data_IF_555300169868
#
_entry.id   IF_555300169868
#
_cell.length_a   1.000
_cell.length_b   1.000
_cell.length_c   1.000
_cell.angle_alpha   90.00
_cell.angle_beta   90.00
_cell.angle_gamma   90.00
#
_symmetry.space_group_name_H-M   'P 1'
#
loop_
_entity.id
_entity.type
_entity.pdbx_description
1 polymer ?
#
# COMPACT_ATOMS: atom_id res chain seq x y z
N UNK A 1 -15.95 3.85 -30.19
CA UNK A 1 -14.07 3.84 -29.93
C UNK A 1 -13.72 2.31 -29.64
N UNK A 2 -12.37 2.39 -30.39
CA UNK A 2 -11.62 0.84 -30.19
C UNK A 2 -10.99 0.99 -28.84
N UNK A 3 -10.71 0.03 -28.03
CA UNK A 3 -10.37 0.35 -26.68
C UNK A 3 -9.12 0.38 -26.94
N UNK A 4 -8.71 1.29 -25.47
CA UNK A 4 -6.74 1.46 -26.27
C UNK A 4 -6.10 0.38 -25.98
N UNK A 5 -5.02 0.04 -26.80
CA UNK A 5 -4.41 -0.92 -27.05
C UNK A 5 -3.07 -0.76 -25.72
N UNK A 6 -3.42 -2.10 -25.37
CA UNK A 6 -2.62 -2.19 -23.70
C UNK A 6 -1.03 -2.11 -24.50
N UNK A 7 -0.46 -1.23 -23.52
CA UNK A 7 0.73 -1.15 -24.30
C UNK A 7 1.55 -2.84 -23.78
N UNK A 8 2.16 -3.31 -25.37
CA UNK A 8 2.77 -4.48 -25.52
C UNK A 8 3.69 -4.48 -23.96
N UNK A 9 3.85 -5.45 -23.49
CA UNK A 9 4.14 -6.02 -22.06
C UNK A 9 6.05 -5.88 -22.64
N UNK A 10 7.11 -5.58 -21.34
CA UNK A 10 8.32 -5.10 -22.00
C UNK A 10 8.80 -6.35 -21.89
N UNK A 11 10.01 -6.09 -22.31
CA UNK A 11 10.59 -7.68 -23.19
C UNK A 11 12.08 -8.07 -22.45
N UNK A 12 11.96 -9.01 -21.85
CA UNK A 12 13.49 -9.44 -21.13
C UNK A 12 14.27 -10.17 -21.79
N UNK A 13 15.47 -9.82 -22.40
CA UNK A 13 16.50 -10.74 -23.10
C UNK A 13 17.48 -11.74 -22.29
N UNK A 14 18.19 -12.73 -22.88
CA UNK A 14 19.47 -12.95 -21.76
C UNK A 14 19.82 -13.98 -22.70
N UNK A 15 21.09 -14.17 -22.87
CA UNK A 15 21.90 -15.55 -23.66
C UNK A 15 21.89 -16.48 -22.76
N UNK A 16 21.83 -17.79 -23.40
CA UNK A 16 21.57 -19.27 -22.83
C UNK A 16 21.91 -19.85 -24.30
N UNK A 17 23.32 -20.77 -23.79
CA UNK A 17 24.53 -21.70 -24.51
C UNK A 17 24.68 -21.07 -25.76
N UNK A 18 24.72 -19.58 -26.12
CA UNK A 18 25.23 -18.91 -27.52
C UNK A 18 23.77 -18.46 -28.05
N UNK A 19 22.45 -18.84 -27.42
CA UNK A 19 21.40 -18.57 -28.08
C UNK A 19 20.56 -16.94 -27.30
N UNK A 20 20.04 -16.36 -28.11
CA UNK A 20 19.58 -15.09 -27.65
C UNK A 20 17.80 -15.72 -27.44
N UNK A 21 18.14 -15.57 -26.26
CA UNK A 21 16.34 -15.78 -25.97
C UNK A 21 15.54 -14.49 -25.40
N UNK A 22 13.54 -14.25 -25.80
CA UNK A 22 13.22 -13.20 -24.85
C UNK A 22 11.91 -13.46 -23.80
N UNK A 23 11.25 -12.98 -23.57
CA UNK A 23 10.17 -13.41 -22.92
C UNK A 23 9.80 -12.18 -22.47
N UNK A 24 8.31 -11.87 -22.39
CA UNK A 24 7.74 -11.00 -21.51
C UNK A 24 8.53 -10.50 -20.47
N UNK A 25 8.54 -9.67 -19.85
CA UNK A 25 8.81 -9.46 -18.57
C UNK A 25 7.43 -8.80 -17.97
N UNK A 26 7.28 -9.21 -16.46
CA UNK A 26 6.06 -8.90 -15.56
C UNK A 26 6.59 -8.47 -14.05
N UNK A 27 6.51 -7.48 -13.77
CA UNK A 27 6.13 -6.52 -12.45
C UNK A 27 5.42 -5.87 -12.70
N UNK A 28 4.61 -6.01 -10.74
CA UNK A 28 3.60 -5.50 -11.15
C UNK A 28 4.15 -4.13 -10.51
N UNK A 29 4.86 -3.69 -9.93
CA UNK A 29 5.30 -2.21 -9.65
C UNK A 29 5.73 -1.54 -10.68
N UNK A 30 5.76 -2.39 -12.36
CA UNK A 30 6.24 -1.62 -13.20
C UNK A 30 7.33 -1.45 -13.39
N UNK A 31 8.15 -2.00 -12.52
CA UNK A 31 9.50 -2.38 -12.30
C UNK A 31 10.26 -2.41 -13.91
N UNK A 32 11.35 -1.54 -14.86
CA UNK A 32 11.76 -2.32 -15.77
C UNK A 32 12.40 -3.44 -15.74
N UNK A 33 12.62 -4.01 -17.09
CA UNK A 33 13.48 -5.58 -17.01
C UNK A 33 15.18 -5.67 -16.73
N UNK A 34 15.69 -5.95 -15.72
CA UNK A 34 16.90 -6.61 -15.81
C UNK A 34 17.64 -6.52 -17.11
N UNK A 35 18.90 -5.34 -17.19
CA UNK A 35 19.83 -5.31 -18.58
C UNK A 35 20.91 -6.45 -18.14
N UNK A 36 21.01 -7.02 -17.46
CA UNK A 36 21.67 -8.23 -17.55
C UNK A 36 21.34 -9.82 -17.01
N UNK A 37 21.32 -11.01 -16.98
CA UNK A 37 21.13 -11.78 -16.82
C UNK A 37 21.85 -13.27 -17.67
N UNK A 38 21.86 -13.97 -16.20
CA UNK A 38 22.56 -14.81 -16.17
C UNK A 38 22.33 -16.06 -15.45
N UNK A 39 22.09 -17.49 -16.47
CA UNK A 39 21.23 -18.66 -16.02
C UNK A 39 21.68 -19.44 -14.58
N UNK A 40 20.91 -19.29 -13.88
CA UNK A 40 21.12 -19.93 -12.52
C UNK A 40 20.64 -21.45 -11.97
N UNK A 41 21.02 -22.39 -11.76
CA UNK A 41 20.58 -23.08 -11.13
C UNK A 41 20.69 -24.43 -9.82
N UNK A 42 21.30 -25.23 -9.26
CA UNK A 42 20.98 -25.64 -8.13
C UNK A 42 22.59 -25.50 -7.78
N UNK A 43 23.20 -25.86 -8.99
CA UNK A 43 24.82 -25.53 -8.39
C UNK A 43 25.48 -24.71 -7.78
N UNK A 44 24.27 -23.10 -8.14
CA UNK A 44 24.89 -22.05 -7.57
C UNK A 44 24.41 -21.49 -6.39
N UNK A 45 26.03 -21.27 -5.40
CA UNK A 45 26.13 -20.80 -4.19
C UNK A 45 25.24 -19.58 -3.87
N UNK A 46 25.12 -19.45 -2.68
CA UNK A 46 24.36 -18.33 -2.43
C UNK A 46 25.23 -16.96 -2.04
N UNK A 47 26.49 -17.21 -2.33
CA UNK A 47 27.52 -15.71 -2.02
C UNK A 47 27.84 -15.42 -3.28
N UNK A 48 27.85 -16.49 -4.72
CA UNK A 48 27.96 -15.91 -5.72
C UNK A 48 26.54 -14.95 -6.38
N UNK A 49 25.22 -15.93 -6.10
CA UNK A 49 24.11 -15.22 -6.42
C UNK A 49 23.53 -14.32 -5.82
N UNK A 50 24.24 -13.31 -4.48
CA UNK A 50 24.05 -12.39 -4.17
C UNK A 50 24.87 -11.69 -4.24
N UNK A 51 26.59 -11.74 -4.78
CA UNK A 51 27.26 -10.54 -5.38
C UNK A 51 27.31 -10.24 -6.70
N UNK A 52 26.48 -10.94 -7.60
CA UNK A 52 25.97 -10.63 -8.70
C UNK A 52 24.31 -9.77 -8.60
N UNK A 53 23.91 -10.71 -7.76
CA UNK A 53 22.29 -9.42 -7.82
C UNK A 53 22.85 -7.78 -6.98
N UNK A 54 23.53 -7.84 -5.93
CA UNK A 54 24.64 -6.53 -5.95
C UNK A 54 24.88 -5.83 -7.04
N UNK A 55 25.44 -6.63 -8.03
CA UNK A 55 26.11 -5.98 -9.13
C UNK A 55 25.04 -5.44 -10.61
N UNK A 56 23.93 -5.68 -10.18
CA UNK A 56 22.47 -5.46 -11.21
C UNK A 56 22.36 -6.65 -12.15
N UNK A 57 23.36 -7.98 -12.14
CA UNK A 57 22.87 -9.41 -12.78
C UNK A 57 21.93 -9.81 -12.34
N UNK A 58 20.73 -10.04 -12.55
CA UNK A 58 19.74 -11.16 -12.70
C UNK A 58 19.91 -12.55 -12.90
N UNK A 59 19.17 -13.13 -12.25
CA UNK A 59 19.84 -14.76 -12.07
C UNK A 59 18.80 -15.55 -12.63
N UNK A 60 18.35 -16.05 -13.96
CA UNK A 60 17.48 -16.44 -14.23
C UNK A 60 17.50 -18.39 -13.83
N UNK A 61 16.37 -18.32 -13.25
CA UNK A 61 16.76 -19.89 -12.21
C UNK A 61 15.88 -20.98 -13.11
N UNK A 62 16.82 -22.03 -13.26
CA UNK A 62 16.62 -23.07 -13.69
C UNK A 62 16.45 -24.61 -13.33
N UNK A 63 16.59 -24.75 -11.99
CA UNK A 63 16.90 -25.81 -11.08
C UNK A 63 15.58 -26.20 -10.68
N UNK A 64 15.26 -26.39 -9.30
CA UNK A 64 14.27 -26.90 -8.22
C UNK A 64 13.24 -26.17 -7.52
N UNK A 65 12.17 -25.21 -7.55
CA UNK A 65 11.68 -24.33 -6.90
C UNK A 65 12.24 -24.24 -5.29
N UNK A 66 11.80 -25.59 -5.09
CA UNK A 66 12.36 -24.89 -3.26
C UNK A 66 13.81 -24.58 -3.02
N UNK A 67 14.79 -24.77 -3.80
CA UNK A 67 16.05 -24.62 -4.08
C UNK A 67 16.51 -23.08 -4.00
N UNK A 68 15.67 -22.69 -4.94
CA UNK A 68 15.16 -21.08 -5.63
C UNK A 68 14.73 -20.50 -4.02
N UNK A 69 13.93 -21.02 -3.80
CA UNK A 69 13.50 -20.68 -2.16
C UNK A 69 14.38 -20.45 -1.48
N UNK A 70 15.10 -21.30 -0.93
CA UNK A 70 16.66 -21.63 -0.04
C UNK A 70 17.01 -20.53 -0.20
N UNK A 71 17.98 -20.54 -2.14
CA UNK A 71 18.77 -19.76 -2.24
C UNK A 71 17.78 -17.93 -1.99
N UNK A 72 16.59 -17.55 -2.48
CA UNK A 72 16.38 -16.25 -2.02
C UNK A 72 16.21 -16.13 -0.71
N UNK A 73 16.19 -16.79 0.48
CA UNK A 73 16.44 -17.18 2.04
C UNK A 73 17.60 -16.61 2.05
N UNK A 74 18.57 -17.16 1.86
CA UNK A 74 20.44 -17.74 1.46
C UNK A 74 20.76 -16.10 1.27
N UNK A 75 20.10 -15.47 0.43
CA UNK A 75 20.13 -13.99 -0.13
C UNK A 75 20.15 -13.06 1.30
N UNK A 76 19.08 -13.37 1.53
CA UNK A 76 18.30 -12.51 2.70
C UNK A 76 19.12 -12.23 3.64
N UNK A 77 19.64 -13.28 4.49
CA UNK A 77 20.38 -13.40 5.25
C UNK A 77 21.57 -12.82 5.22
N UNK A 78 22.18 -12.62 3.92
CA UNK A 78 23.36 -12.07 3.39
C UNK A 78 23.55 -10.83 3.72
N UNK A 79 21.96 -10.06 3.25
CA UNK A 79 21.87 -8.37 3.39
C UNK A 79 22.15 -8.29 4.80
N UNK A 80 21.45 -9.01 5.49
CA UNK A 80 20.86 -8.86 6.72
C UNK A 80 22.27 -9.04 8.06
N UNK A 81 22.94 -9.61 7.12
CA UNK A 81 24.38 -9.85 7.79
C UNK A 81 25.41 -8.56 7.47
N UNK A 82 25.12 -7.60 8.20
CA UNK A 82 26.49 -6.52 8.66
C UNK A 82 27.94 -6.96 8.17
N UNK A 83 28.97 -6.73 7.49
CA UNK A 83 30.51 -7.66 7.11
C UNK A 83 30.81 -6.75 9.03
N UNK A 84 31.22 -8.16 9.80
CA UNK A 84 31.66 -7.83 10.90
C UNK A 84 33.52 -7.61 10.76
N UNK A 85 33.89 -6.88 9.68
CA UNK A 85 34.96 -6.69 9.28
C UNK A 85 35.08 -5.13 8.93
N UNK A 86 34.34 -4.30 9.30
CA UNK A 86 34.16 -2.89 9.37
C UNK A 86 33.34 -2.86 11.10
N UNK A 87 35.10 -2.61 11.73
CA UNK A 87 35.32 -2.61 13.15
C UNK A 87 34.70 -0.93 13.10
N UNK A 88 33.76 -0.30 13.30
CA UNK A 88 33.47 0.85 13.57
C UNK A 88 34.27 2.05 14.19
N UNK A 89 34.75 2.66 13.10
CA UNK A 89 35.72 3.94 13.33
C UNK A 89 35.72 4.48 14.86
N UNK A 90 36.58 4.84 14.83
CA UNK A 90 36.85 4.45 17.08
C UNK A 90 36.34 6.22 17.11
N UNK A 91 35.70 6.63 16.47
CA UNK A 91 34.54 7.99 17.22
C UNK A 91 33.09 7.62 16.87
N UNK A 92 32.90 7.61 17.73
CA UNK A 92 31.00 7.23 18.31
C UNK A 92 30.12 8.10 17.25
N UNK A 93 29.84 7.85 16.01
CA UNK A 93 29.12 8.75 15.35
C UNK A 93 27.42 8.16 16.20
N UNK A 94 27.11 9.47 16.47
CA UNK A 94 25.68 9.65 17.04
C UNK A 94 25.01 8.74 16.29
N UNK A 95 23.67 8.06 16.50
CA UNK A 95 22.75 7.35 15.50
C UNK A 95 22.02 8.46 14.85
N UNK A 96 22.08 8.47 13.23
CA UNK A 96 21.15 9.80 12.75
C UNK A 96 19.42 9.91 13.62
N UNK A 97 19.80 11.53 13.53
CA UNK A 97 18.44 11.92 14.02
C UNK A 97 17.44 11.62 12.87
N UNK A 98 15.86 11.52 13.13
CA UNK A 98 14.99 11.99 12.06
C UNK A 98 15.07 13.50 11.48
N UNK A 99 15.19 13.60 10.02
CA UNK A 99 14.32 12.48 9.00
C UNK A 99 15.40 11.96 8.68
N UNK A 100 17.13 11.81 8.88
CA UNK A 100 17.86 11.13 8.24
C UNK A 100 17.95 9.70 8.33
N UNK A 101 17.57 9.25 9.52
CA UNK A 101 17.17 7.86 10.10
C UNK A 101 16.03 7.27 8.95
N UNK A 102 15.43 7.78 8.85
CA UNK A 102 13.96 7.42 8.13
C UNK A 102 14.16 7.39 6.41
N UNK A 103 14.98 7.98 5.81
CA UNK A 103 15.52 8.14 4.59
C UNK A 103 16.42 6.95 4.81
N UNK A 104 17.45 6.79 5.64
CA UNK A 104 18.70 5.49 5.78
C UNK A 104 17.87 4.39 5.60
N UNK A 105 16.93 3.81 6.07
CA UNK A 105 16.11 2.83 6.63
C UNK A 105 15.31 2.68 5.13
N UNK A 106 14.57 3.85 5.04
CA UNK A 106 13.85 3.39 3.28
C UNK A 106 15.23 2.87 2.51
N UNK A 107 16.54 4.16 2.18
CA UNK A 107 17.22 3.25 1.16
C UNK A 107 17.71 1.67 1.43
N UNK A 108 17.48 1.51 2.82
CA UNK A 108 18.22 -0.38 2.57
C UNK A 108 17.47 -1.10 2.49
N UNK A 109 15.80 -0.66 2.74
CA UNK A 109 14.75 -1.72 2.52
C UNK A 109 14.59 -1.53 1.00
N UNK A 110 14.78 -0.49 0.11
CA UNK A 110 15.01 -0.87 -1.40
C UNK A 110 15.73 -1.09 -2.02
N UNK A 111 17.22 -1.21 -1.41
CA UNK A 111 18.17 -2.19 -1.86
C UNK A 111 18.20 -3.59 -1.73
N UNK A 112 17.51 -3.69 -0.44
CA UNK A 112 17.05 -5.00 -0.08
C UNK A 112 16.00 -5.87 -1.17
N UNK A 113 15.36 -5.20 -1.47
CA UNK A 113 14.30 -5.38 -2.29
C UNK A 113 14.58 -5.52 -3.87
N UNK A 114 15.47 -4.09 -3.83
CA UNK A 114 16.10 -4.51 -5.87
C UNK A 114 17.00 -5.91 -5.24
N UNK A 115 17.97 -6.47 -4.75
CA UNK A 115 18.72 -7.60 -4.66
C UNK A 115 18.37 -8.52 -4.26
N UNK A 116 17.11 -8.92 -3.67
CA UNK A 116 16.25 -10.16 -3.30
C UNK A 116 15.06 -10.00 -4.97
N UNK A 117 14.93 -8.84 -5.53
CA UNK A 117 14.10 -8.78 -6.94
C UNK A 117 14.91 -10.07 -8.37
N UNK A 118 16.24 -10.20 -7.52
CA UNK A 118 16.94 -10.54 -9.31
C UNK A 118 17.30 -11.77 -9.34
N UNK A 119 16.49 -12.58 -8.09
CA UNK A 119 15.83 -14.14 -8.71
C UNK A 119 14.93 -14.15 -9.62
N UNK A 120 15.49 -14.69 -10.61
CA UNK A 120 14.25 -14.80 -11.51
C UNK A 120 13.62 -15.84 -11.94
N UNK A 121 11.98 -16.24 -12.33
CA UNK A 121 11.60 -17.10 -12.86
C UNK A 121 10.77 -17.32 -13.79
N UNK A 122 11.25 -18.66 -14.48
CA UNK A 122 10.16 -18.44 -16.07
C UNK A 122 8.61 -18.87 -15.28
N UNK A 123 7.69 -18.67 -15.98
CA UNK A 123 6.29 -18.73 -16.03
C UNK A 123 5.83 -18.91 -17.70
N UNK A 124 5.45 -19.76 -17.58
CA UNK A 124 4.79 -20.91 -19.59
C UNK A 124 2.84 -20.37 -19.18
N UNK A 125 2.53 -20.16 -20.52
CA UNK A 125 0.59 -19.78 -20.63
C UNK A 125 -0.17 -20.66 -19.39
N UNK A 126 -0.93 -19.80 -19.14
CA UNK A 126 -1.97 -20.42 -18.12
C UNK A 126 -1.00 -20.01 -16.07
N UNK A 127 -0.03 -19.35 -16.40
CA UNK A 127 0.35 -19.05 -15.15
C UNK A 127 1.52 -20.76 -14.20
N UNK A 128 2.20 -21.02 -15.25
CA UNK A 128 2.21 -22.57 -14.58
C UNK A 128 3.72 -22.47 -14.67
N UNK A 129 4.45 -22.61 -13.21
CA UNK A 129 6.21 -22.44 -13.12
C UNK A 129 6.34 -23.81 -13.48
N UNK A 130 7.43 -23.66 -14.55
CA UNK A 130 7.83 -25.17 -15.31
C UNK A 130 9.35 -25.70 -14.35
N UNK A 131 9.05 -25.40 -13.36
CA UNK A 131 10.11 -25.76 -12.02
C UNK A 131 9.57 -26.71 -11.75
N UNK A 132 10.38 -28.36 -10.83
CA UNK A 132 10.52 -29.39 -10.52
C UNK A 132 10.08 -29.07 -8.57
N UNK A 133 8.92 -29.04 -8.24
CA UNK A 133 8.21 -29.26 -6.89
C UNK A 133 7.56 -27.51 -6.88
N UNK A 134 7.65 -26.86 -7.72
CA UNK A 134 6.52 -25.41 -8.04
C UNK A 134 5.12 -25.82 -6.98
N UNK A 135 4.81 -25.05 -6.18
CA UNK A 135 3.27 -25.20 -6.24
C UNK A 135 2.32 -24.71 -7.05
N UNK A 136 0.98 -25.20 -7.18
CA UNK A 136 0.07 -24.02 -8.26
C UNK A 136 0.00 -22.73 -7.97
N UNK A 137 0.46 -21.92 -8.47
CA UNK A 137 0.44 -20.21 -8.42
C UNK A 137 -0.80 -19.70 -9.40
N UNK A 138 -0.89 -20.03 -10.36
CA UNK A 138 -2.33 -19.65 -11.21
C UNK A 138 -2.91 -19.03 -10.78
N UNK A 139 -4.07 -19.13 -9.43
CA UNK A 139 -4.89 -18.25 -9.31
C UNK A 139 -4.37 -16.45 -8.43
N UNK A 140 -3.34 -17.06 -7.95
CA UNK A 140 -2.86 -15.57 -7.63
C UNK A 140 -2.33 -15.13 -8.62
N UNK A 141 -1.57 -15.52 -9.59
CA UNK A 141 -1.43 -14.62 -10.70
C UNK A 141 -2.04 -14.11 -11.46
N UNK A 142 -3.01 -14.81 -11.34
CA UNK A 142 -4.61 -14.28 -12.45
C UNK A 142 -5.25 -13.36 -11.75
N UNK A 143 -5.31 -13.50 -10.55
CA UNK A 143 -5.89 -12.05 -9.58
C UNK A 143 -5.40 -11.02 -9.93
N UNK A 144 -4.25 -10.88 -10.37
CA UNK A 144 -2.76 -9.55 -10.01
C UNK A 144 -2.39 -9.16 -11.46
N UNK A 145 -2.30 -10.36 -12.29
CA UNK A 145 -1.46 -10.21 -13.34
C UNK A 145 -2.38 -10.45 -14.69
N UNK A 146 -3.71 -10.63 -14.38
CA UNK A 146 -5.00 -11.26 -15.03
C UNK A 146 -4.21 -12.35 -16.17
N UNK A 147 -4.88 -12.86 -17.10
CA UNK A 147 -5.07 -13.71 -17.78
C UNK A 147 -3.00 -14.20 -18.47
N UNK A 148 -2.35 -15.03 -18.53
CA UNK A 148 -1.41 -15.05 -19.30
C UNK A 148 -1.33 -16.24 -20.15
N UNK A 149 -1.65 -15.50 -22.24
CA UNK A 149 -1.74 -16.46 -23.39
C UNK A 149 -0.02 -16.81 -23.64
N UNK A 150 0.75 -15.70 -23.14
CA UNK A 150 2.64 -16.07 -23.30
C UNK A 150 3.19 -16.35 -22.56
N UNK A 151 4.35 -17.12 -22.89
CA UNK A 151 5.48 -17.16 -21.59
C UNK A 151 6.23 -15.73 -21.30
N UNK A 152 5.94 -15.56 -20.26
CA UNK A 152 6.68 -14.53 -18.93
C UNK A 152 8.05 -14.71 -17.98
N UNK A 153 8.17 -13.94 -17.57
CA UNK A 153 9.80 -14.05 -16.85
C UNK A 153 9.39 -12.76 -15.92
N UNK A 154 9.45 -13.36 -14.22
CA UNK A 154 8.94 -12.20 -13.15
C UNK A 154 10.19 -12.99 -12.06
N UNK A 155 10.16 -11.88 -11.11
CA UNK A 155 10.56 -12.07 -9.60
C UNK A 155 10.35 -13.16 -8.75
N UNK A 156 10.89 -14.29 -8.60
CA UNK A 156 10.60 -15.31 -7.29
C UNK A 156 10.16 -14.01 -6.18
N UNK A 157 10.46 -13.12 -5.97
CA UNK A 157 10.14 -12.94 -4.48
C UNK A 157 8.98 -12.00 -4.84
N UNK A 158 8.67 -11.42 -5.78
CA UNK A 158 7.06 -10.98 -6.11
C UNK A 158 6.18 -11.92 -6.33
N UNK A 159 6.54 -13.15 -7.01
CA UNK A 159 5.49 -14.09 -7.26
C UNK A 159 5.35 -14.31 -5.81
N UNK A 160 6.21 -15.23 -4.52
CA UNK A 160 5.81 -15.19 -3.46
C UNK A 160 4.96 -14.18 -2.74
N UNK A 161 5.38 -13.02 -2.82
CA UNK A 161 4.07 -11.85 -2.20
C UNK A 161 2.57 -12.16 -3.09
N UNK A 162 2.16 -12.15 -3.97
CA UNK A 162 1.43 -12.75 -5.08
C UNK A 162 0.68 -14.24 -3.85
N UNK A 163 1.26 -15.09 -4.07
CA UNK A 163 0.88 -16.44 -3.12
C UNK A 163 0.63 -16.26 -1.81
N UNK A 164 1.33 -15.44 -1.28
CA UNK A 164 1.02 -15.49 0.26
C UNK A 164 -0.55 -14.36 0.12
N UNK A 165 -0.16 -13.40 -0.37
CA UNK A 165 -1.22 -12.21 -0.46
C UNK A 165 -2.74 -12.65 -0.63
N UNK A 166 -2.68 -13.95 -1.83
CA UNK A 166 -4.41 -14.62 -1.91
C UNK A 166 -4.39 -15.51 -0.80
N UNK A 167 -3.74 -16.45 -0.02
CA UNK A 167 -3.82 -17.04 1.25
C UNK A 167 -3.96 -16.04 2.50
N UNK A 168 -3.61 -15.02 2.54
CA UNK A 168 -4.11 -14.00 3.39
C UNK A 168 -5.93 -13.75 3.23
N UNK A 169 -5.84 -13.47 1.62
CA UNK A 169 -7.20 -12.92 1.58
C UNK A 169 -8.55 -14.19 1.32
N UNK A 170 -7.88 -15.35 1.77
CA UNK A 170 -8.87 -16.44 1.80
C UNK A 170 -9.45 -16.17 3.30
N UNK A 171 -8.28 -15.78 4.16
CA UNK A 171 -9.08 -15.76 6.16
C UNK A 171 -9.70 -14.14 5.90
N UNK A 172 -9.74 -13.47 5.27
CA UNK A 172 -9.80 -11.81 5.42
C UNK A 172 -9.72 -11.46 6.97
N UNK A 173 -10.01 -9.85 6.82
CA UNK A 173 -9.61 -9.27 8.40
C UNK A 173 -10.43 -8.78 9.19
N UNK A 174 -10.87 -9.76 10.16
CA UNK A 174 -11.51 -9.30 11.61
C UNK A 174 -11.86 -7.62 11.65
N UNK A 175 -13.14 -7.13 11.17
CA UNK A 175 -14.05 -5.83 11.69
C UNK A 175 -14.65 -5.85 13.06
N UNK A 176 -14.35 -5.87 14.15
CA UNK A 176 -14.98 -5.79 15.39
C UNK A 176 -16.57 -4.90 15.19
N UNK A 177 -15.69 -3.50 14.87
CA UNK A 177 -17.03 -2.33 14.49
C UNK A 177 -18.04 -2.95 13.23
N UNK A 178 -17.77 -4.00 12.76
CA UNK A 178 -18.90 -4.55 11.70
C UNK A 178 -19.14 -5.72 12.06
N UNK A 179 -18.74 -6.38 13.32
CA UNK A 179 -19.08 -8.06 13.65
C UNK A 179 -18.71 -8.68 12.45
N UNK A 180 -18.34 -8.51 11.45
CA UNK A 180 -17.50 -9.15 10.30
C UNK A 180 -16.59 -9.21 9.72
N UNK A 181 -15.82 -9.73 8.64
CA UNK A 181 -14.48 -9.28 8.16
C UNK A 181 -14.55 -8.62 6.68
N UNK A 182 -13.08 -8.12 6.83
CA UNK A 182 -13.40 -7.32 5.32
C UNK A 182 -12.25 -8.16 4.65
N UNK A 183 -12.37 -8.89 3.00
CA UNK A 183 -11.22 -9.67 2.15
C UNK A 183 -10.61 -8.15 1.19
N UNK A 184 -9.61 -8.01 1.46
CA UNK A 184 -8.69 -7.10 0.89
C UNK A 184 -8.27 -8.02 -0.93
N UNK A 185 -8.55 -7.16 -1.63
CA UNK A 185 -7.51 -7.31 -2.69
C UNK A 185 -6.02 -7.24 -2.42
N UNK A 186 -5.27 -7.69 -3.38
CA UNK A 186 -3.89 -8.09 -3.60
C UNK A 186 -3.60 -6.30 -4.04
N UNK A 187 -2.91 -5.63 -3.24
CA UNK A 187 -2.21 -3.87 -3.55
C UNK A 187 -3.26 -2.97 -2.63
N UNK A 188 -3.98 -3.80 -2.39
CA UNK A 188 -5.23 -2.93 -1.70
C UNK A 188 -4.89 -2.33 -0.02
N UNK A 189 -5.17 -1.22 0.67
CA UNK A 189 -4.97 -1.32 2.04
C UNK A 189 -5.55 -2.38 2.64
N UNK A 190 -4.44 -3.43 3.51
CA UNK A 190 -5.69 -4.74 4.18
C UNK A 190 -5.80 -3.54 5.69
N UNK A 191 -6.70 -3.11 6.10
CA UNK A 191 -7.35 -2.73 7.26
C UNK A 191 -6.56 -3.55 8.28
N UNK A 192 -5.45 -4.08 8.75
CA UNK A 192 -5.12 -5.08 9.78
C UNK A 192 -4.91 -4.17 10.99
N UNK A 193 -4.78 -3.32 10.78
CA UNK A 193 -4.21 -1.41 11.93
C UNK A 193 -5.91 -0.57 11.77
N UNK A 194 -6.26 -2.11 12.51
CA UNK A 194 -7.84 -1.02 12.20
C UNK A 194 -8.19 -0.12 13.30
N UNK A 195 -7.61 -0.17 14.42
CA UNK A 195 -7.98 0.99 15.28
C UNK A 195 -8.57 2.17 15.39
N UNK A 196 -8.07 2.84 14.23
CA UNK A 196 -9.18 4.12 13.13
C UNK A 196 -10.48 3.98 13.42
N UNK A 197 -10.97 2.42 13.09
CA UNK A 197 -12.18 2.06 12.89
C UNK A 197 -13.32 2.04 13.78
N UNK A 198 -12.57 2.12 15.47
CA UNK A 198 -12.81 2.20 16.77
C UNK A 198 -13.48 4.10 16.71
N UNK A 199 -12.48 4.63 16.48
CA UNK A 199 -12.84 5.95 16.37
C UNK A 199 -14.14 6.75 15.40
N UNK A 200 -13.92 6.04 14.22
CA UNK A 200 -14.98 6.43 13.13
C UNK A 200 -16.57 5.57 13.73
N UNK A 201 -16.29 4.60 14.38
CA UNK A 201 -17.42 3.98 15.19
C UNK A 201 -18.23 5.02 15.98
N UNK A 202 -17.13 5.51 17.12
CA UNK A 202 -17.59 6.50 18.18
C UNK A 202 -17.87 7.41 17.78
N UNK A 203 -17.68 8.57 16.96
CA UNK A 203 -17.16 9.93 16.53
C UNK A 203 -18.83 10.25 16.11
N UNK A 204 -19.78 11.34 16.95
CA UNK A 204 -20.94 11.64 16.48
C UNK A 204 -21.28 12.01 14.64
N UNK A 205 -21.57 11.42 14.35
CA UNK A 205 -22.33 11.71 13.30
C UNK A 205 -22.96 13.16 13.17
N UNK A 206 -22.89 14.03 12.42
CA UNK A 206 -23.29 15.20 12.26
C UNK A 206 -24.57 15.19 11.22
N UNK A 207 -25.00 14.34 10.21
CA UNK A 207 -25.89 13.71 9.96
C UNK A 207 -26.14 12.97 9.22
N UNK A 208 -27.25 11.92 8.68
CA UNK A 208 -27.34 10.76 8.07
C UNK A 208 -27.70 10.49 6.65
N UNK A 209 -27.84 11.56 6.14
CA UNK A 209 -28.34 11.62 4.54
C UNK A 209 -27.50 11.53 3.87
N UNK A 210 -26.71 11.77 3.61
CA UNK A 210 -25.14 11.45 2.66
C UNK A 210 -23.64 11.78 3.37
N UNK A 211 -22.53 10.66 3.33
CA UNK A 211 -21.59 10.76 3.12
C UNK A 211 -20.58 10.34 1.86
N UNK A 212 -19.34 11.22 1.84
CA UNK A 212 -18.73 10.95 1.01
C UNK A 212 -17.55 9.98 1.70
N UNK A 213 -16.60 8.95 1.39
CA UNK A 213 -15.70 8.21 1.89
C UNK A 213 -14.17 8.44 0.53
N UNK A 214 -13.77 9.18 0.93
CA UNK A 214 -12.76 9.08 0.01
C UNK A 214 -11.33 8.39 0.02
N UNK A 215 -10.84 7.60 -0.86
CA UNK A 215 -9.96 6.87 -1.12
C UNK A 215 -11.06 5.80 -0.43
N UNK A 216 -11.63 5.19 -0.94
CA UNK A 216 -12.00 3.80 0.07
C UNK A 216 -11.57 2.70 0.45
N UNK A 217 -10.33 2.69 -0.78
CA UNK A 217 -10.23 1.15 -0.89
C UNK A 217 -10.67 0.28 -0.61
N UNK A 218 -10.82 -0.51 0.68
CA UNK A 218 -11.50 -2.14 0.49
C UNK A 218 -12.88 -1.94 1.09
N UNK A 219 -13.52 -0.39 1.38
CA UNK A 219 -14.64 -0.13 1.56
C UNK A 219 -15.48 -0.13 2.88
N UNK A 220 -14.35 -0.49 3.69
CA UNK A 220 -14.53 -0.77 4.77
C UNK A 220 -15.36 0.54 5.85
N UNK A 221 -14.90 1.83 5.67
CA UNK A 221 -15.20 3.02 6.26
C UNK A 221 -16.66 3.13 5.63
N UNK A 222 -16.93 3.55 4.22
CA UNK A 222 -18.16 2.87 3.91
C UNK A 222 -19.00 2.15 4.22
N UNK A 223 -18.49 1.10 4.53
CA UNK A 223 -19.59 -0.25 4.97
C UNK A 223 -19.95 0.33 6.26
N UNK A 224 -19.31 0.99 7.19
CA UNK A 224 -18.93 1.39 8.61
C UNK A 224 -20.17 2.60 8.67
N UNK A 225 -20.18 3.13 8.08
CA UNK A 225 -20.82 4.36 7.90
C UNK A 225 -22.36 3.81 7.39
N UNK A 226 -22.54 3.09 6.47
CA UNK A 226 -23.72 2.67 6.19
C UNK A 226 -24.71 1.66 7.71
N UNK A 227 -23.47 1.07 8.15
CA UNK A 227 -24.23 0.43 9.51
C UNK A 227 -24.67 1.37 10.36
N UNK A 228 -23.73 2.28 10.54
CA UNK A 228 -24.21 3.32 11.40
C UNK A 228 -25.09 4.03 11.18
N UNK A 229 -26.31 3.83 9.81
CA UNK A 229 -27.10 4.08 9.44
C UNK A 229 -27.30 5.79 8.48
N UNK A 230 -26.46 6.31 8.15
CA UNK A 230 -25.94 6.53 6.84
C UNK A 230 -26.77 6.09 5.89
N UNK A 231 -27.78 7.16 5.18
CA UNK A 231 -28.50 6.28 4.27
C UNK A 231 -27.76 6.32 3.05
N UNK A 232 -27.39 6.84 2.12
CA UNK A 232 -26.19 7.23 1.36
C UNK A 232 -24.89 7.46 1.63
N UNK A 233 -23.77 6.93 1.19
CA UNK A 233 -22.54 7.31 0.99
C UNK A 233 -21.89 7.47 -0.81
N UNK A 234 -21.25 8.06 -0.74
CA UNK A 234 -20.69 7.69 -2.31
C UNK A 234 -19.09 7.91 -1.79
N UNK A 235 -18.83 6.24 -2.21
CA UNK A 235 -17.27 5.88 -1.77
C UNK A 235 -16.28 6.04 -3.14
N UNK A 236 -15.89 6.86 -3.15
CA UNK A 236 -14.84 7.22 -3.99
C UNK A 236 -12.97 6.49 -4.24
N UNK A 237 -12.83 6.04 -5.28
CA UNK A 237 -11.09 5.74 -5.69
C UNK A 237 -10.74 5.57 -7.14
N UNK A 238 -9.24 5.84 -7.44
CA UNK A 238 -8.96 5.89 -8.24
C UNK A 238 -8.69 4.83 -9.13
N UNK A 239 -8.20 3.69 -7.95
CA UNK A 239 -7.80 2.43 -8.76
C UNK A 239 -8.90 1.47 -9.42
N UNK A 240 -8.91 1.08 -9.89
CA UNK A 240 -10.24 0.14 -10.18
C UNK A 240 -9.77 -1.38 -9.55
N UNK A 241 -9.26 -1.45 -9.29
CA UNK A 241 -8.65 -2.69 -8.25
C UNK A 241 -9.37 -2.74 -6.58
N UNK A 242 -9.08 -1.48 -6.55
CA UNK A 242 -9.39 -1.03 -4.96
C UNK A 242 -11.42 -0.78 -5.16
N UNK A 243 -11.86 -0.16 -5.74
CA UNK A 243 -13.24 -0.46 -5.99
C UNK A 243 -13.72 -1.52 -6.53
N UNK A 244 -13.42 -2.55 -7.23
CA UNK A 244 -13.59 -3.84 -7.21
C UNK A 244 -13.62 -4.75 -6.12
N UNK A 245 -12.25 -4.45 -4.69
CA UNK A 245 -12.70 -4.43 -3.79
C UNK A 245 -13.95 -4.07 -2.67
N UNK A 246 -13.69 -2.71 -2.88
CA UNK A 246 -14.98 -2.78 -2.06
C UNK A 246 -16.58 -3.42 -2.59
N UNK A 247 -16.55 -3.09 -4.31
CA UNK A 247 -17.81 -3.54 -4.61
C UNK A 247 -18.17 -4.91 -3.56
N UNK A 248 -16.74 -6.12 -3.74
CA UNK A 248 -17.64 -7.23 -3.26
C UNK A 248 -17.41 -7.12 -1.74
N UNK A 249 -16.91 -6.47 -1.09
CA UNK A 249 -17.05 -6.61 0.77
C UNK A 249 -18.48 -5.98 0.86
N UNK A 250 -18.62 -4.51 0.24
CA UNK A 250 -19.91 -4.27 0.34
C UNK A 250 -21.61 -4.69 -0.05
N UNK A 251 -21.11 -5.80 -0.93
CA UNK A 251 -21.95 -6.86 -1.48
C UNK A 251 -21.69 -7.77 -0.01
N UNK A 252 -21.10 -8.30 0.30
CA UNK A 252 -20.60 -9.62 1.29
C UNK A 252 -21.85 -8.36 2.57
N UNK A 253 -21.21 -7.95 3.10
CA UNK A 253 -21.65 -7.00 4.30
C UNK A 253 -23.17 -7.06 3.84
N UNK A 254 -23.47 -6.93 2.90
CA UNK A 254 -25.22 -6.55 2.98
C UNK A 254 -25.49 -4.89 2.52
N UNK A 255 -24.88 -3.84 2.22
CA UNK A 255 -24.53 -2.92 2.38
C UNK A 255 -24.75 -2.02 1.02
N UNK A 256 -24.54 -3.03 -0.04
CA UNK A 256 -24.18 -2.65 -1.26
C UNK A 256 -25.67 -1.29 -2.20
N UNK A 257 -26.93 -1.42 -1.73
CA UNK A 257 -28.01 -0.59 -2.05
C UNK A 257 -27.73 0.43 -1.20
N UNK A 258 -26.88 1.12 -0.22
CA UNK A 258 -26.58 2.19 0.40
C UNK A 258 -25.31 2.92 -0.07
N UNK A 259 -24.48 2.62 -0.78
CA UNK A 259 -23.18 2.37 -1.23
C UNK A 259 -23.24 2.57 -2.94
N UNK A 260 -22.69 3.70 -3.38
CA UNK A 260 -22.63 4.57 -4.42
C UNK A 260 -20.77 4.32 -4.73
N UNK A 261 -19.86 3.74 -5.66
CA UNK A 261 -18.73 3.62 -5.92
C UNK A 261 -18.88 4.38 -6.95
N UNK A 262 -18.01 5.66 -7.09
CA UNK A 262 -17.20 6.51 -8.20
C UNK A 262 -16.07 6.04 -8.15
N UNK A 263 -15.21 6.25 -9.67
CA UNK A 263 -13.89 6.30 -10.05
C UNK A 263 -13.49 7.81 -10.14
N UNK A 264 -13.00 8.43 -9.27
CA UNK A 264 -12.99 10.03 -9.57
C UNK A 264 -11.62 10.16 -8.73
N UNK A 265 -11.30 11.44 -8.46
CA UNK A 265 -9.85 11.70 -7.81
C UNK A 265 -10.15 12.49 -6.53
N UNK A 266 -10.47 11.97 -5.51
CA UNK A 266 -10.81 12.58 -4.59
C UNK A 266 -12.49 12.25 -4.47
N UNK A 267 -12.70 13.59 -5.02
CA UNK A 267 -14.35 14.00 -4.49
C UNK A 267 -14.99 13.49 -5.62
N UNK A 268 -16.54 13.00 -5.43
CA UNK A 268 -17.68 13.51 -6.26
C UNK A 268 -18.13 14.85 -6.44
N UNK A 269 -19.16 15.07 -7.38
CA UNK A 269 -19.83 16.23 -7.29
C UNK A 269 -20.72 16.28 -6.26
N UNK A 270 -21.27 17.62 -5.68
CA UNK A 270 -21.98 17.72 -4.45
C UNK A 270 -21.70 18.11 -3.27
N UNK A 271 -22.25 18.29 -2.35
CA UNK A 271 -22.11 18.77 -1.01
C UNK A 271 -22.62 17.10 -0.17
N UNK A 272 -21.93 17.02 1.45
CA UNK A 272 -22.43 15.77 2.02
C UNK A 272 -22.01 16.21 3.60
N UNK A 273 -23.19 15.48 4.27
CA UNK A 273 -23.19 16.13 5.54
C UNK A 273 -21.62 15.39 6.58
N UNK A 274 -21.00 14.45 5.96
CA UNK A 274 -19.97 14.07 6.20
C UNK A 274 -18.78 13.55 5.16
N UNK A 275 -18.10 14.22 5.48
CA UNK A 275 -16.95 13.60 4.23
C UNK A 275 -15.67 13.13 5.15
N UNK A 276 -15.11 11.83 4.62
CA UNK A 276 -14.70 11.10 5.35
C UNK A 276 -12.89 10.51 4.75
N UNK A 277 -12.21 11.08 5.09
CA UNK A 277 -10.81 10.67 4.24
C UNK A 277 -9.62 10.16 5.58
N UNK A 278 -9.20 8.73 5.02
CA UNK A 278 -8.02 8.39 5.60
C UNK A 278 -6.88 8.11 5.05
N UNK A 279 -6.09 8.98 4.75
CA UNK A 279 -5.52 9.07 3.41
C UNK A 279 -4.13 8.32 3.83
N UNK A 280 -2.72 8.03 2.83
CA UNK A 280 -1.44 7.67 3.78
C UNK A 280 -0.87 8.55 4.15
N UNK A 281 -0.72 8.14 4.87
CA UNK A 281 0.12 9.60 6.22
C UNK A 281 1.52 9.49 6.46
N UNK A 282 2.23 9.00 5.46
CA UNK A 282 3.93 9.20 5.70
C UNK A 282 4.26 10.05 4.37
N UNK A 283 4.53 11.21 4.57
CA UNK A 283 4.89 12.04 3.21
C UNK A 283 6.39 11.54 2.42
N UNK A 284 5.94 10.63 1.87
CA UNK A 284 7.64 9.55 1.12
C UNK A 284 7.42 9.01 0.04
N UNK A 285 8.02 8.68 -0.98
CA UNK A 285 7.54 8.19 -2.26
C UNK A 285 6.96 6.64 -1.91
N UNK A 286 6.20 6.09 -2.13
CA UNK A 286 5.95 4.05 -2.64
C UNK A 286 6.68 4.03 -3.50
N UNK A 287 7.60 2.99 -3.27
CA UNK A 287 8.39 1.59 -3.78
C UNK A 287 7.15 0.65 -4.61
N UNK A 288 6.74 0.22 -4.25
CA UNK A 288 5.47 -0.51 -4.72
C UNK A 288 4.11 -0.46 -4.41
N UNK A 289 2.94 -0.65 -4.97
CA UNK A 289 1.35 -0.45 -4.82
C UNK A 289 1.05 -0.66 -3.56
N UNK A 290 0.99 -1.10 -2.98
CA UNK A 290 0.90 -1.86 -1.44
C UNK A 290 1.38 -0.51 -0.47
N UNK A 291 2.46 0.02 -0.82
CA UNK A 291 2.90 0.81 -0.31
C UNK A 291 2.51 2.29 -0.53
N UNK A 292 1.50 2.63 -1.53
CA UNK A 292 0.83 3.76 -2.06
C UNK A 292 -0.28 4.21 -0.76
N UNK A 293 -0.75 3.07 0.43
CA UNK A 293 -1.84 3.51 0.92
C UNK A 293 -0.85 3.89 2.21
N UNK A 294 0.18 3.79 2.56
CA UNK A 294 0.85 4.31 3.98
C UNK A 294 1.75 5.56 3.27
N UNK A 295 2.59 6.10 1.99
CA UNK A 295 3.33 6.43 1.33
C UNK A 295 2.24 7.68 0.73
N UNK A 296 2.54 9.14 0.52
CA UNK A 296 1.51 10.17 0.44
C UNK A 296 2.63 11.41 -0.19
N UNK A 297 3.36 10.76 -1.55
CA UNK A 297 4.52 12.03 -1.70
C UNK A 297 4.11 13.31 -1.73
N UNK A 298 4.55 14.21 -1.21
CA UNK A 298 4.35 15.82 -1.16
C UNK A 298 2.90 15.69 -0.02
N UNK A 299 2.27 15.08 0.41
CA UNK A 299 1.34 15.37 0.99
C UNK A 299 0.39 15.14 -0.05
N UNK A 300 0.30 14.61 -1.44
CA UNK A 300 -1.02 14.88 -2.27
C UNK A 300 -2.08 14.41 -1.89
N UNK A 301 -2.39 13.19 -0.80
CA UNK A 301 -3.73 12.96 -1.20
C UNK A 301 -4.48 13.90 0.33
N UNK A 302 -3.69 14.27 1.25
CA UNK A 302 -4.06 15.12 2.18
C UNK A 302 -4.25 16.05 1.76
N UNK A 303 -3.27 17.01 1.23
CA UNK A 303 -3.27 18.42 0.43
C UNK A 303 -4.87 18.50 0.00
N UNK A 304 -5.03 17.38 -1.24
CA UNK A 304 -5.90 17.91 -2.18
C UNK A 304 -6.84 17.50 -1.63
N UNK A 305 -7.41 16.05 -0.24
CA UNK A 305 -8.63 16.08 0.34
C UNK A 305 -8.71 17.71 1.45
N UNK A 306 -7.93 18.15 1.80
CA UNK A 306 -8.11 19.53 2.71
C UNK A 306 -8.57 20.62 1.58
N UNK A 307 -7.89 20.74 0.63
CA UNK A 307 -7.78 22.12 -0.12
C UNK A 307 -9.60 21.96 -1.04
N UNK A 308 -9.93 20.75 -1.08
CA UNK A 308 -11.20 20.60 -1.97
C UNK A 308 -12.43 20.13 -0.55
N UNK A 309 -11.89 20.16 0.50
CA UNK A 309 -13.47 20.00 1.71
C UNK A 309 -14.15 20.71 1.93
N UNK A 310 -14.22 22.36 1.81
CA UNK A 310 -14.99 22.88 2.16
C UNK A 310 -15.76 23.31 1.12
N UNK A 311 -15.51 22.84 -0.13
CA UNK A 311 -16.55 23.16 -1.58
C UNK A 311 -17.62 21.72 -1.47
N UNK A 312 -17.13 20.63 -0.72
CA UNK A 312 -17.88 19.83 -0.55
C UNK A 312 -18.56 19.11 1.02
N UNK A 313 -18.52 20.32 1.76
CA UNK A 313 -19.21 20.21 2.81
C UNK A 313 -20.40 20.98 2.68
N UNK A 314 -21.48 20.37 3.51
CA UNK A 314 -22.86 21.19 3.52
C UNK A 314 -22.24 22.15 4.79
N UNK A 315 -23.21 23.38 4.76
CA UNK A 315 -23.32 24.61 5.90
C UNK A 315 -23.04 23.93 7.10
N UNK A 316 -23.51 22.88 7.55
CA UNK A 316 -23.21 22.25 9.21
C UNK A 316 -22.86 20.86 8.63
N UNK A 317 -21.85 20.44 7.95
CA UNK A 317 -20.90 19.63 7.94
C UNK A 317 -20.19 19.44 8.61
N UNK A 318 -19.08 18.19 8.30
CA UNK A 318 -17.78 18.06 9.04
C UNK A 318 -17.42 16.89 7.96
N UNK A 319 -15.94 17.62 8.01
CA UNK A 319 -15.33 16.75 7.34
C UNK A 319 -14.22 15.42 8.71
N UNK A 320 -13.99 14.26 8.57
CA UNK A 320 -13.30 14.08 9.26
C UNK A 320 -11.80 13.07 8.68
N UNK A 321 -10.68 13.57 9.33
CA UNK A 321 -9.69 13.04 8.70
C UNK A 321 -9.00 12.48 9.42
N UNK A 322 -8.78 10.95 9.46
CA UNK A 322 -7.79 10.07 9.78
C UNK A 322 -6.40 10.19 9.93
N UNK A 323 -5.75 10.35 10.95
CA UNK A 323 -4.30 10.69 10.30
C UNK A 323 -3.45 9.95 11.07
N UNK A 324 -2.31 9.74 11.36
CA UNK A 324 -1.34 8.92 12.33
C UNK A 324 -0.21 9.86 12.46
N UNK A 325 0.76 10.78 13.66
CA UNK A 325 1.27 11.61 14.25
C UNK A 325 2.44 11.17 13.91
N UNK A 326 2.84 9.77 12.99
CA UNK A 326 4.45 9.64 12.76
C UNK A 326 4.70 10.00 11.60
N UNK A 327 4.15 10.76 11.22
CA UNK A 327 4.83 12.07 9.91
C UNK A 327 5.45 12.98 10.80
N UNK A 328 4.97 13.28 12.23
CA UNK A 328 5.45 14.43 12.56
C UNK A 328 6.74 13.98 13.57
N UNK A 329 6.76 12.52 14.36
CA UNK A 329 7.93 12.08 15.24
C UNK A 329 8.69 11.63 14.06
N UNK A 330 9.01 11.57 13.13
CA UNK A 330 9.52 11.20 12.03
C UNK A 330 10.23 12.54 11.34
N UNK A 331 9.68 13.56 12.18
CA UNK A 331 10.10 15.10 11.31
C UNK A 331 10.18 14.95 9.69
N UNK A 332 8.75 14.37 9.10
CA UNK A 332 8.29 14.38 7.55
C UNK A 332 7.34 15.48 7.55
N UNK A 333 6.85 15.95 8.29
CA UNK A 333 5.89 16.88 8.62
C UNK A 333 5.47 17.25 9.92
N UNK A 334 5.56 18.83 10.24
CA UNK A 334 5.11 19.33 11.65
C UNK A 334 3.62 19.26 11.68
N UNK A 335 3.08 19.47 13.00
CA UNK A 335 1.87 19.85 13.81
C UNK A 335 1.57 21.05 12.96
N UNK A 336 2.15 21.66 12.68
CA UNK A 336 1.95 23.65 12.87
C UNK A 336 1.55 23.38 11.33
N UNK A 337 2.75 22.67 10.53
CA UNK A 337 2.42 22.47 9.13
C UNK A 337 1.00 21.98 8.75
N UNK A 338 0.59 21.22 9.87
CA UNK A 338 -0.96 20.17 9.32
C UNK A 338 -2.10 21.47 9.40
N UNK A 339 -1.67 21.89 10.82
CA UNK A 339 -2.75 23.11 11.13
C UNK A 339 -2.71 24.19 10.38
N UNK A 340 -1.46 24.69 9.62
CA UNK A 340 -1.43 26.08 8.51
C UNK A 340 -2.19 25.65 7.54
N UNK A 341 -2.28 24.42 6.80
CA UNK A 341 -2.96 23.49 5.51
C UNK A 341 -4.56 23.83 5.98
N UNK A 342 -5.19 23.35 7.24
CA UNK A 342 -6.50 23.32 7.76
C UNK A 342 -6.93 24.66 7.70
N UNK A 343 -6.22 25.73 8.59
CA UNK A 343 -6.54 27.18 7.75
C UNK A 343 -6.45 27.45 6.64
N UNK A 344 -6.02 27.35 5.90
CA UNK A 344 -5.54 27.92 4.47
C UNK A 344 -6.65 27.47 3.41
N UNK A 345 -7.06 25.80 4.13
CA UNK A 345 -8.28 25.77 3.20
C UNK A 345 -9.35 26.41 3.77
N UNK A 346 -9.63 26.89 4.84
CA UNK A 346 -10.97 28.06 5.11
C UNK A 346 -11.77 26.99 6.20
N UNK A 347 -10.82 25.80 6.94
CA UNK A 347 -11.29 24.82 7.73
C UNK A 347 -11.22 25.26 9.19
N UNK A 348 -11.81 24.59 10.19
CA UNK A 348 -11.11 24.92 11.98
C UNK A 348 -10.92 23.50 12.15
N UNK A 349 -10.66 23.30 13.37
CA UNK A 349 -10.65 21.78 14.14
C UNK A 349 -11.73 21.77 14.97
N UNK A 350 -13.25 21.28 14.75
CA UNK A 350 -14.27 21.15 15.53
C UNK A 350 -14.12 20.72 16.71
N UNK A 351 -13.05 19.18 16.67
CA UNK A 351 -13.25 18.33 17.98
C UNK A 351 -11.84 17.25 17.09
N UNK A 352 -10.85 16.75 18.32
CA UNK A 352 -9.87 15.63 18.38
C UNK A 352 -10.22 14.47 18.88
N UNK A 353 -10.05 13.50 18.26
CA UNK A 353 -10.25 11.89 18.89
C UNK A 353 -8.89 11.24 18.65
N UNK A 354 -8.32 10.76 20.14
CA UNK A 354 -7.10 9.43 19.90
C UNK A 354 -7.02 8.63 20.55
N UNK A 355 -6.57 7.32 19.52
CA UNK A 355 -6.08 5.84 19.63
C UNK A 355 -4.72 5.48 19.45
N UNK A 356 -4.13 4.81 20.26
CA UNK A 356 -3.09 4.36 20.12
C UNK A 356 -3.08 2.71 19.69
N UNK A 357 -2.04 2.75 18.83
CA UNK A 357 -1.77 1.02 17.92
C UNK A 357 -1.65 0.24 18.93
N UNK A 358 -2.04 -0.93 18.41
CA UNK A 358 -2.16 -2.18 19.09
C UNK A 358 -1.40 -3.20 18.50
N UNK A 359 -1.24 -2.48 17.23
CA UNK A 359 -1.18 -3.84 16.49
C UNK A 359 0.61 -4.25 16.21
N UNK A 360 1.02 -5.43 16.04
CA UNK A 360 2.27 -5.97 16.14
C UNK A 360 3.76 -5.23 16.09
N UNK A 361 3.21 -4.38 14.68
CA UNK A 361 4.34 -3.56 14.18
C UNK A 361 4.66 -2.59 15.08
N UNK A 362 3.61 -1.92 16.25
CA UNK A 362 4.54 -1.23 17.23
C UNK A 362 5.05 -1.93 18.40
N UNK A 363 4.90 -2.81 18.58
CA UNK A 363 5.57 -3.73 19.72
C UNK A 363 7.29 -4.30 18.99
N UNK A 364 7.15 -4.21 18.11
CA UNK A 364 8.35 -4.46 16.97
C UNK A 364 10.09 -3.90 17.55
N UNK A 365 10.78 -4.71 18.92
CA UNK A 365 11.41 -3.80 19.36
C UNK A 365 12.86 -3.75 17.97
N UNK A 366 13.22 -4.73 17.01
CA UNK A 366 13.91 -4.62 16.03
C UNK A 366 13.69 -3.54 14.91
N UNK A 367 12.78 -2.76 14.94
CA UNK A 367 12.37 -1.92 13.94
C UNK A 367 13.20 -0.90 14.39
N UNK A 368 13.69 -0.30 13.08
CA UNK A 368 14.30 1.09 13.48
C UNK A 368 13.74 2.27 13.98
N UNK A 369 12.75 2.36 13.56
CA UNK A 369 11.32 2.81 14.01
C UNK A 369 10.86 2.59 14.76
N UNK A 370 11.00 1.57 15.88
CA UNK A 370 10.09 1.01 17.20
C UNK A 370 9.92 2.37 17.83
N UNK A 371 10.90 2.85 18.50
CA UNK A 371 10.80 4.17 19.11
C UNK A 371 9.59 5.06 18.98
N UNK A 372 9.41 5.55 17.29
CA UNK A 372 8.50 6.66 17.13
C UNK A 372 6.99 5.95 16.74
N UNK A 373 7.10 4.12 16.32
CA UNK A 373 5.76 3.64 16.22
C UNK A 373 5.24 3.04 17.16
N UNK A 374 6.23 2.76 19.09
CA UNK A 374 5.13 2.69 20.17
C UNK A 374 5.12 3.71 20.04
N UNK A 375 5.32 4.93 20.05
CA UNK A 375 5.35 6.39 20.51
C UNK A 375 3.51 7.03 19.74
N UNK A 376 3.08 6.20 18.35
CA UNK A 376 2.81 6.88 17.41
C UNK A 376 1.35 6.59 17.73
N UNK A 377 0.28 8.09 17.52
CA UNK A 377 -1.27 8.00 18.11
C UNK A 377 -1.70 8.50 16.61
N UNK A 378 -2.97 7.69 16.09
CA UNK A 378 -3.53 7.84 15.31
C UNK A 378 -4.83 8.56 16.02
N UNK A 379 -5.24 10.03 15.30
CA UNK A 379 -6.23 11.09 15.07
C UNK A 379 -7.26 10.77 14.14
N UNK A 380 -8.82 10.94 14.73
CA UNK A 380 -9.74 11.35 13.89
C UNK A 380 -9.74 13.05 14.05
N UNK A 381 -9.41 13.91 13.28
CA UNK A 381 -9.88 15.24 13.35
C UNK A 381 -11.17 15.83 12.70
N UNK A 382 -11.91 16.19 13.28
CA UNK A 382 -13.10 16.71 12.72
C UNK A 382 -12.91 18.43 12.37
N UNK A 383 -13.51 18.28 11.41
CA UNK A 383 -13.19 19.65 10.88
C UNK A 383 -14.74 20.36 10.10
N UNK A 384 -14.50 21.89 10.33
CA UNK A 384 -15.55 22.38 10.09
C UNK A 384 -15.55 23.74 9.27
N UNK A 385 -16.34 24.14 8.46
CA UNK A 385 -15.97 25.61 7.62
C UNK A 385 -15.58 26.41 9.10
N UNK A 386 -14.38 27.45 9.00
CA UNK A 386 -13.86 28.15 9.45
C UNK A 386 -14.66 29.93 10.10
N UNK A 387 -15.47 29.93 9.13
CA UNK A 387 -16.92 30.56 9.17
C UNK A 387 -18.48 30.18 8.89
N UNK A 388 -19.50 30.54 9.40
CA UNK A 388 -20.86 29.86 8.34
C UNK A 388 -20.81 30.57 7.19
N UNK A 389 -21.06 29.78 6.31
CA UNK A 389 -21.39 30.14 4.74
C UNK A 389 -22.50 31.02 5.22
N UNK A 390 -22.55 32.15 4.35
CA UNK A 390 -23.99 33.04 4.89
C UNK A 390 -25.08 32.53 3.76
N UNK A 391 -26.14 32.03 4.45
CA UNK A 391 -27.10 31.52 3.71
C UNK A 391 -27.27 31.84 2.62
N UNK A 392 -27.17 30.89 1.00
CA UNK A 392 -27.33 31.44 -0.05
C UNK A 392 -29.08 31.18 -0.01
N UNK A 393 -29.62 32.80 0.00
CA UNK A 393 -30.88 33.30 -0.23
C UNK A 393 -31.45 32.54 -1.06
N UNK A 394 -32.70 32.11 -0.89
CA UNK A 394 -34.13 30.91 -2.05
C UNK A 394 -34.02 31.75 -3.03
#
# INVERSE_FOLDING_TARGET
MPLPELPSPAQLSWTEHGVEHRADWRAENGAPPPRRVVRADDSMNADTAYRLACEGTALLWRGDFQNARQLLQAMARRIDRRPASKKAPAGGKTPPAFPEAFHLHRQARAQRARTLGMLLIPVEPGHIVPLRRAPDVALACQDVYGPAGEPYVTSLRELLGLVGARQWREKGVEIPALGDRIIPHYGVYSPVRGEYLDLVAQAPLPGTALAFDIGTGTGVIAALLARRGVRQVVATDQDARALACARENLARLGVAGQVHLARVDLFPPGQAQLVVCNPPWVPARATAPIEQAVYDPESRMLRGFLDGLAEHLAPDGEGWLILSDLAERLQLRSREALLAWIDAAGLCVADKMDIRPRHGKAQDADDPLHAARAAEVTSLWRLRHKSPLPARGI
#
